data_IF_472583620242
#
_entry.id   IF_472583620242
#
_cell.length_a   1.000
_cell.length_b   1.000
_cell.length_c   1.000
_cell.angle_alpha   90.00
_cell.angle_beta   90.00
_cell.angle_gamma   90.00
#
_symmetry.space_group_name_H-M   'P 1'
#
loop_
_entity.id
_entity.type
_entity.pdbx_description
1 polymer ?
#
# COMPACT_ATOMS: atom_id res chain seq x y z
N UNK A 1 -17.43 28.48 4.74
CA UNK A 1 -16.67 28.60 5.57
C UNK A 1 -15.48 29.68 5.68
N UNK A 2 -14.55 28.82 4.67
CA UNK A 2 -13.36 29.24 4.27
C UNK A 2 -13.34 30.84 4.01
N UNK A 3 -14.33 31.30 2.83
CA UNK A 3 -14.80 32.86 2.30
C UNK A 3 -14.48 33.91 4.00
N UNK A 4 -15.49 33.28 4.68
CA UNK A 4 -15.94 34.11 6.09
C UNK A 4 -13.94 33.94 7.02
N UNK A 5 -13.37 33.22 6.64
CA UNK A 5 -11.50 33.16 7.08
C UNK A 5 -11.00 33.43 6.23
N UNK A 6 -11.03 34.46 5.55
CA UNK A 6 -10.42 35.07 3.92
C UNK A 6 -10.09 34.20 3.63
N UNK A 7 -10.10 32.79 3.56
CA UNK A 7 -9.55 31.77 2.05
C UNK A 7 -10.63 31.56 1.48
N UNK A 8 -10.11 32.39 0.25
CA UNK A 8 -10.84 32.98 -0.97
C UNK A 8 -10.49 32.43 -2.11
N UNK A 9 -9.03 31.57 -2.47
CA UNK A 9 -8.63 31.08 -3.63
C UNK A 9 -9.11 29.64 -3.53
N UNK A 10 -9.39 28.82 -4.36
CA UNK A 10 -9.99 27.74 -4.62
C UNK A 10 -8.73 26.83 -4.21
N UNK A 11 -7.34 27.04 -5.10
CA UNK A 11 -6.66 26.44 -4.56
C UNK A 11 -6.17 26.06 -2.89
N UNK A 12 -5.97 27.07 -2.56
CA UNK A 12 -6.33 27.47 -0.84
C UNK A 12 -6.78 26.63 -0.52
N UNK A 13 -8.13 26.46 -0.52
CA UNK A 13 -9.42 25.70 0.08
C UNK A 13 -9.27 24.51 0.06
N UNK A 14 -8.95 24.06 -1.14
CA UNK A 14 -8.19 22.74 -1.79
C UNK A 14 -7.03 22.12 -0.54
N UNK A 15 -6.21 22.60 -0.66
CA UNK A 15 -5.11 22.49 0.27
C UNK A 15 -5.18 22.36 1.56
N UNK A 16 -5.98 23.11 2.21
CA UNK A 16 -6.74 23.09 3.64
C UNK A 16 -7.79 22.26 3.88
N UNK A 17 -8.48 21.50 2.85
CA UNK A 17 -9.23 20.50 3.41
C UNK A 17 -8.44 19.05 3.49
N UNK A 18 -7.79 19.01 2.59
CA UNK A 18 -6.74 18.04 2.02
C UNK A 18 -5.55 18.26 3.25
N UNK A 19 -5.49 19.20 3.57
CA UNK A 19 -4.57 18.78 5.15
C UNK A 19 -5.16 18.71 6.28
N UNK A 20 -6.48 18.82 6.18
CA UNK A 20 -7.43 19.15 7.77
C UNK A 20 -7.74 17.56 7.49
N UNK A 21 -7.65 16.75 5.93
CA UNK A 21 -8.11 15.38 5.96
C UNK A 21 -7.12 14.51 6.37
N UNK A 22 -5.62 14.38 6.25
CA UNK A 22 -4.44 13.98 6.44
C UNK A 22 -4.20 13.76 8.30
N UNK A 23 -4.36 15.12 8.88
CA UNK A 23 -4.50 15.09 9.79
C UNK A 23 -5.47 14.17 10.36
N UNK A 24 -6.46 13.62 9.84
CA UNK A 24 -7.63 13.52 10.24
C UNK A 24 -8.63 13.64 10.91
N UNK A 25 -8.62 15.19 11.04
CA UNK A 25 -9.44 15.66 12.08
C UNK A 25 -10.97 16.30 11.38
N UNK A 26 -10.92 15.86 9.59
CA UNK A 26 -12.22 16.02 9.05
C UNK A 26 -12.05 14.68 7.98
N UNK A 27 -13.07 14.28 7.39
CA UNK A 27 -12.95 13.79 6.23
C UNK A 27 -13.60 14.18 4.85
N UNK A 28 -12.35 14.26 3.47
CA UNK A 28 -13.27 14.85 2.69
C UNK A 28 -12.29 13.93 1.45
N UNK A 29 -13.88 13.38 0.83
CA UNK A 29 -13.10 12.35 -0.56
C UNK A 29 -14.11 13.48 -1.47
N UNK A 30 -13.42 13.49 -2.58
CA UNK A 30 -13.59 14.42 -3.95
C UNK A 30 -14.58 13.00 -4.57
N UNK A 31 -14.04 11.82 -4.90
CA UNK A 31 -13.96 10.84 -5.51
C UNK A 31 -16.04 10.09 -5.75
N UNK A 32 -16.38 10.34 -4.42
CA UNK A 32 -17.97 10.52 -4.29
C UNK A 32 -18.37 11.43 -4.83
N UNK A 33 -19.46 11.46 -5.51
CA UNK A 33 -20.13 12.50 -6.10
C UNK A 33 -21.20 12.51 -4.94
N UNK A 34 -21.47 12.95 -3.69
CA UNK A 34 -21.95 12.91 -2.25
C UNK A 34 -22.73 14.71 -2.60
N UNK A 35 -24.03 14.60 -3.43
CA UNK A 35 -24.57 15.91 -3.94
C UNK A 35 -24.39 16.81 -2.42
N UNK A 36 -24.59 16.56 -1.42
CA UNK A 36 -24.56 17.75 -0.07
C UNK A 36 -23.59 17.39 0.69
N UNK A 37 -22.76 16.37 0.69
CA UNK A 37 -21.54 16.20 1.87
C UNK A 37 -20.41 16.43 2.00
N UNK A 38 -19.69 17.39 1.26
CA UNK A 38 -17.85 16.97 0.97
C UNK A 38 -17.27 17.22 2.22
N UNK A 39 -17.52 17.78 3.24
CA UNK A 39 -16.63 17.43 4.33
C UNK A 39 -17.83 16.49 5.76
N UNK A 40 -16.85 15.53 6.16
CA UNK A 40 -17.54 14.49 7.16
C UNK A 40 -16.24 14.48 8.52
N UNK A 41 -17.65 14.52 9.58
CA UNK A 41 -17.00 14.25 10.88
C UNK A 41 -16.04 12.67 11.04
N UNK A 42 -14.68 11.85 11.18
CA UNK A 42 -13.86 11.03 11.54
C UNK A 42 -14.66 10.25 12.23
N UNK A 43 -15.08 11.00 13.40
CA UNK A 43 -15.89 10.20 14.29
C UNK A 43 -17.16 9.12 13.68
N UNK A 44 -18.26 9.95 13.26
CA UNK A 44 -19.29 9.41 12.62
C UNK A 44 -18.94 8.25 11.22
N UNK A 45 -18.10 8.50 10.66
CA UNK A 45 -17.69 7.42 9.38
C UNK A 45 -17.11 5.75 10.08
N UNK A 46 -16.18 6.39 11.18
CA UNK A 46 -15.82 5.40 11.49
C UNK A 46 -16.56 4.51 12.65
N UNK A 47 -17.42 5.38 13.12
CA UNK A 47 -18.78 4.25 14.05
C UNK A 47 -19.41 3.93 13.40
N UNK A 48 -20.06 4.16 11.98
CA UNK A 48 -20.74 3.81 11.03
C UNK A 48 -19.74 2.13 10.54
N UNK A 49 -18.87 2.33 10.64
CA UNK A 49 -18.14 0.94 9.88
C UNK A 49 -17.88 0.07 10.92
N UNK A 50 -17.84 0.66 11.91
CA UNK A 50 -17.36 0.20 13.32
C UNK A 50 -18.69 -0.86 13.75
N UNK A 51 -19.69 -0.43 13.27
CA UNK A 51 -21.37 -1.17 13.80
C UNK A 51 -21.55 -2.13 12.65
N UNK A 52 -21.14 -2.03 11.30
CA UNK A 52 -21.59 -2.96 10.63
C UNK A 52 -20.30 -4.38 10.68
N UNK A 53 -19.22 -4.03 10.68
CA UNK A 53 -18.13 -4.84 10.88
C UNK A 53 -18.31 -5.62 12.58
N UNK A 54 -18.76 -5.08 13.56
CA UNK A 54 -19.10 -5.96 14.76
C UNK A 54 -20.58 -5.86 14.82
N UNK A 55 -21.25 -6.19 13.56
CA UNK A 55 -22.68 -6.74 13.96
C UNK A 55 -22.84 -8.48 14.13
N UNK A 56 -23.73 -8.79 15.07
CA UNK A 56 -23.48 -10.25 15.36
C UNK A 56 -24.75 -10.67 13.97
N UNK A 57 -25.66 -9.47 13.60
CA UNK A 57 -26.21 -10.48 12.45
C UNK A 57 -25.47 -10.86 11.01
N UNK A 58 -24.62 -9.90 10.94
CA UNK A 58 -23.62 -9.81 10.01
C UNK A 58 -22.86 -10.71 10.34
N UNK A 59 -22.12 -11.38 11.48
CA UNK A 59 -21.40 -12.03 11.81
C UNK A 59 -21.95 -13.68 11.57
N UNK A 60 -23.14 -13.58 11.88
CA UNK A 60 -24.20 -14.97 11.63
C UNK A 60 -24.51 -15.56 10.23
N UNK A 61 -23.89 -14.29 9.42
CA UNK A 61 -23.87 -14.80 7.89
C UNK A 61 -22.88 -15.06 6.98
N UNK A 62 -21.91 -15.08 8.24
CA UNK A 62 -20.60 -14.71 7.45
C UNK A 62 -19.84 -14.03 6.60
N UNK A 63 -19.93 -12.52 7.35
CA UNK A 63 -19.57 -11.20 6.29
C UNK A 63 -20.80 -11.09 5.19
N UNK A 64 -21.46 -11.73 4.86
CA UNK A 64 -22.54 -11.09 3.36
C UNK A 64 -23.46 -10.67 3.96
N UNK A 65 -23.14 -9.32 3.55
CA UNK A 65 -24.13 -7.71 3.65
C UNK A 65 -24.99 -7.93 2.66
N UNK A 66 -25.95 -7.80 2.96
CA UNK A 66 -27.72 -7.27 1.91
C UNK A 66 -27.30 -6.14 2.52
N UNK A 67 -27.66 -5.15 1.75
CA UNK A 67 -27.51 -3.55 1.65
C UNK A 67 -28.77 -2.88 2.63
N UNK A 68 -30.14 -3.91 2.48
CA UNK A 68 -31.29 -3.55 3.47
C UNK A 68 -31.00 -3.77 4.97
N UNK A 69 -29.99 -4.66 5.28
CA UNK A 69 -29.67 -5.22 7.01
C UNK A 69 -28.97 -4.05 6.98
N UNK A 70 -28.60 -2.90 6.47
CA UNK A 70 -28.17 -1.83 6.79
C UNK A 70 -28.80 -0.74 7.83
N UNK A 71 -30.29 -0.92 7.24
CA UNK A 71 -31.54 -0.15 8.32
C UNK A 71 -31.61 -1.18 9.61
N UNK A 72 -31.39 -2.01 9.62
CA UNK A 72 -31.30 -2.50 11.49
C UNK A 72 -30.12 -2.14 11.80
N UNK A 73 -28.94 -2.69 10.84
CA UNK A 73 -27.50 -2.18 11.78
C UNK A 73 -26.96 -0.81 11.99
N UNK A 74 -27.49 0.25 11.18
CA UNK A 74 -27.07 1.42 11.20
C UNK A 74 -28.36 1.96 11.85
N UNK A 75 -29.61 1.19 12.17
CA UNK A 75 -30.95 2.19 12.78
C UNK A 75 -30.45 2.73 13.90
N UNK A 76 -31.32 3.59 14.75
CA UNK A 76 -30.95 4.20 16.16
C UNK A 76 -31.80 3.07 17.23
N UNK A 77 -30.93 2.35 17.99
CA UNK A 77 -30.64 1.84 19.19
C UNK A 77 -31.25 2.43 20.13
N UNK A 78 -32.43 2.78 20.95
CA UNK A 78 -32.64 2.81 22.01
C UNK A 78 -32.51 1.93 22.95
N UNK A 79 -31.15 1.58 22.80
CA UNK A 79 -30.46 0.46 24.02
C UNK A 79 -30.42 0.65 25.54
N UNK A 80 -31.84 0.70 26.11
CA UNK A 80 -31.70 0.50 27.32
C UNK A 80 -31.04 -0.70 27.71
N UNK A 81 -29.60 -0.73 27.97
CA UNK A 81 -28.73 -1.77 28.85
C UNK A 81 -27.98 -2.51 28.66
N UNK A 82 -26.89 -2.11 29.56
CA UNK A 82 -25.41 -2.82 29.63
C UNK A 82 -24.22 -2.67 28.10
N UNK A 83 -23.71 -1.75 28.92
CA UNK A 83 -22.28 -1.63 27.92
C UNK A 83 -21.30 -2.95 27.02
N UNK A 84 -21.64 -2.51 26.07
CA UNK A 84 -20.44 -3.68 25.41
C UNK A 84 -19.14 -2.73 25.58
N UNK A 85 -18.37 -3.69 25.03
CA UNK A 85 -16.52 -3.76 25.61
C UNK A 85 -15.64 -2.35 24.89
N UNK A 86 -16.61 -1.89 23.94
CA UNK A 86 -15.82 -0.41 23.24
C UNK A 86 -16.86 0.58 24.26
N UNK A 87 -17.90 0.19 24.66
CA UNK A 87 -18.45 1.29 25.37
C UNK A 87 -17.35 1.37 26.52
N UNK A 88 -16.83 0.44 27.30
CA UNK A 88 -15.76 0.81 28.10
C UNK A 88 -14.75 1.65 27.98
N UNK A 89 -14.21 2.10 26.82
CA UNK A 89 -13.08 2.69 26.66
C UNK A 89 -13.61 3.54 26.25
N UNK A 90 -14.91 4.14 25.87
CA UNK A 90 -15.28 5.70 25.14
C UNK A 90 -15.53 6.06 26.61
N UNK A 91 -15.42 5.75 28.22
CA UNK A 91 -15.55 6.20 29.05
C UNK A 91 -15.91 7.70 29.27
N UNK A 92 -15.26 8.72 28.90
CA UNK A 92 -14.74 9.84 29.04
C UNK A 92 -15.62 10.86 28.12
N UNK A 93 -16.30 10.44 27.12
CA UNK A 93 -17.21 11.19 26.05
C UNK A 93 -18.60 10.72 26.07
N UNK A 94 -19.64 11.82 26.08
CA UNK A 94 -20.95 11.40 26.09
C UNK A 94 -20.75 11.15 24.93
N UNK A 95 -22.12 10.10 25.13
CA UNK A 95 -22.61 8.85 23.99
C UNK A 95 -23.15 9.64 23.18
N UNK A 96 -22.04 10.33 22.09
CA UNK A 96 -22.75 10.83 20.94
C UNK A 96 -23.50 9.82 19.88
N UNK A 97 -25.09 9.68 19.90
CA UNK A 97 -25.40 9.14 18.80
C UNK A 97 -25.41 9.70 17.69
N UNK A 98 -25.42 8.87 16.95
CA UNK A 98 -24.35 9.13 15.32
C UNK A 98 -26.02 9.20 15.01
N UNK A 99 -26.55 9.67 14.21
CA UNK A 99 -27.92 9.47 13.16
C UNK A 99 -27.17 8.83 11.29
N UNK A 100 -27.82 7.96 11.05
CA UNK A 100 -26.83 7.63 9.70
C UNK A 100 -28.56 7.58 8.77
N UNK A 101 -28.80 8.75 7.89
CA UNK A 101 -29.66 8.37 6.46
C UNK A 101 -29.45 7.73 6.02
N UNK A 102 -30.21 7.20 5.40
CA UNK A 102 -30.33 5.96 4.33
C UNK A 102 -29.65 6.22 3.38
N UNK A 103 -29.82 7.88 2.33
CA UNK A 103 -29.16 8.32 1.84
C UNK A 103 -27.43 8.44 1.62
N UNK A 104 -27.16 7.97 2.85
CA UNK A 104 -25.77 7.95 3.03
C UNK A 104 -25.04 6.26 2.92
N UNK A 105 -26.10 5.62 2.61
CA UNK A 105 -25.51 3.78 3.00
C UNK A 105 -24.68 3.64 1.79
N UNK A 106 -25.08 4.03 0.52
CA UNK A 106 -24.18 3.63 -0.95
C UNK A 106 -22.83 4.35 -0.18
N UNK A 107 -22.75 5.46 0.44
CA UNK A 107 -21.71 6.40 0.52
C UNK A 107 -20.69 5.52 1.79
N UNK A 108 -21.27 4.97 2.54
CA UNK A 108 -19.93 4.13 3.64
C UNK A 108 -19.73 3.11 2.75
N UNK A 109 -20.78 2.08 2.22
CA UNK A 109 -19.72 0.94 1.59
C UNK A 109 -19.01 1.15 0.50
N UNK A 110 -19.54 2.21 -0.26
CA UNK A 110 -18.33 2.67 -1.02
C UNK A 110 -16.94 2.88 -0.64
N UNK A 111 -17.29 3.79 0.92
CA UNK A 111 -16.20 3.97 1.28
C UNK A 111 -15.21 2.72 1.97
N UNK A 112 -16.23 1.49 2.39
CA UNK A 112 -15.46 0.30 2.48
C UNK A 112 -14.80 -0.73 1.41
N UNK A 113 -15.55 -0.11 0.21
CA UNK A 113 -14.37 -0.72 -0.95
C UNK A 113 -13.49 -0.12 -0.81
N UNK A 114 -13.48 1.66 -0.64
CA UNK A 114 -12.33 1.96 -1.45
C UNK A 114 -10.93 2.13 0.15
N UNK A 115 -11.51 1.41 1.01
CA UNK A 115 -10.37 0.53 2.10
C UNK A 115 -9.73 -0.32 2.38
N UNK A 116 -10.65 -1.45 1.09
CA UNK A 116 -10.46 -2.77 0.88
C UNK A 116 -10.91 -3.58 2.32
N UNK A 117 -12.04 -3.56 2.12
CA UNK A 117 -12.56 -3.92 3.50
C UNK A 117 -13.79 -4.77 3.22
N UNK A 118 -14.83 -4.19 1.97
CA UNK A 118 -15.47 -5.10 1.61
C UNK A 118 -15.53 -4.95 -0.03
N UNK A 119 -15.98 -6.33 -0.70
CA UNK A 119 -16.31 -6.14 -2.27
C UNK A 119 -17.69 -6.39 -2.82
N UNK A 120 -18.03 -6.55 -3.52
CA UNK A 120 -19.10 -6.59 -4.29
C UNK A 120 -19.73 -8.21 -5.09
N UNK A 121 -20.67 -8.81 -4.71
CA UNK A 121 -21.20 -9.75 -5.10
C UNK A 121 -22.14 -9.80 -6.32
N UNK A 122 -22.80 -8.62 -5.91
CA UNK A 122 -23.77 -8.10 -7.11
C UNK A 122 -24.34 -6.69 -6.15
N UNK A 123 -25.59 -5.97 -7.25
CA UNK A 123 -25.72 -4.65 -6.53
C UNK A 123 -26.47 -4.51 -5.11
N UNK A 124 -26.42 -5.50 -4.84
CA UNK A 124 -27.11 -5.28 -3.46
C UNK A 124 -26.57 -6.54 -2.54
N UNK A 125 -25.60 -6.90 -2.81
CA UNK A 125 -24.36 -7.74 -1.63
C UNK A 125 -23.52 -7.38 -1.80
N UNK A 126 -22.63 -7.02 -0.37
CA UNK A 126 -20.97 -6.90 -0.14
C UNK A 126 -20.70 -8.24 0.06
N UNK A 127 -19.55 -8.54 0.27
CA UNK A 127 -19.03 -9.13 1.61
C UNK A 127 -17.73 -8.76 2.32
N UNK A 128 -17.66 -9.02 3.53
CA UNK A 128 -16.65 -8.20 4.31
C UNK A 128 -15.46 -9.74 4.52
N UNK A 129 -14.67 -10.20 3.78
CA UNK A 129 -13.76 -11.13 4.20
C UNK A 129 -13.68 -11.24 5.66
N UNK A 130 -12.99 -10.16 6.53
CA UNK A 130 -12.75 -10.68 7.68
C UNK A 130 -13.97 -11.13 8.44
N UNK A 131 -14.82 -11.31 8.51
CA UNK A 131 -16.16 -11.85 8.89
C UNK A 131 -16.35 -13.42 8.63
N UNK A 132 -15.57 -14.20 7.74
CA UNK A 132 -15.63 -15.36 6.97
C UNK A 132 -15.27 -16.10 7.78
N UNK A 133 -16.05 -17.22 8.27
CA UNK A 133 -15.87 -18.74 9.12
C UNK A 133 -14.00 -18.77 8.95
N UNK A 134 -13.29 -19.13 10.25
CA UNK A 134 -11.91 -19.20 10.41
C UNK A 134 -11.74 -20.56 9.75
N UNK A 135 -12.59 -21.87 10.06
CA UNK A 135 -12.51 -23.21 9.66
C UNK A 135 -12.22 -22.85 7.98
N UNK A 136 -11.16 -23.57 7.57
CA UNK A 136 -10.93 -24.03 6.58
C UNK A 136 -11.69 -24.84 5.62
N UNK A 137 -12.59 -24.86 4.90
CA UNK A 137 -13.42 -25.75 4.09
C UNK A 137 -12.71 -26.76 3.17
N UNK A 138 -13.55 -27.91 2.72
CA UNK A 138 -13.09 -29.27 2.09
C UNK A 138 -13.16 -28.66 0.59
N UNK A 139 -11.58 -28.95 -0.22
CA UNK A 139 -11.72 -28.65 -1.59
C UNK A 139 -10.13 -29.33 -2.21
N UNK A 140 -10.28 -29.90 -3.23
CA UNK A 140 -9.18 -30.27 -3.83
C UNK A 140 -8.29 -30.01 -4.79
N UNK A 141 -7.01 -29.60 -4.68
CA UNK A 141 -5.85 -29.16 -4.83
C UNK A 141 -4.71 -30.67 -5.31
N UNK A 142 -3.97 -30.20 -5.98
CA UNK A 142 -2.72 -30.89 -6.22
C UNK A 142 -1.40 -29.97 -5.64
N UNK A 143 -0.98 -30.31 -4.55
CA UNK A 143 0.48 -29.69 -3.75
C UNK A 143 1.36 -30.14 -4.35
N UNK A 144 1.66 -31.65 -5.06
CA UNK A 144 3.09 -32.02 -5.13
C UNK A 144 3.45 -31.18 -6.44
N UNK A 145 2.68 -30.76 -7.68
CA UNK A 145 2.59 -30.46 -8.62
C UNK A 145 3.23 -28.53 -8.69
N UNK A 146 2.18 -28.60 -7.46
CA UNK A 146 2.39 -26.88 -7.71
C UNK A 146 3.53 -25.89 -7.02
N UNK A 147 3.94 -24.79 -8.15
CA UNK A 147 4.62 -23.95 -7.41
C UNK A 147 4.82 -23.41 -6.07
N UNK A 148 5.39 -23.95 -5.24
CA UNK A 148 5.41 -23.49 -4.11
C UNK A 148 6.30 -21.87 -3.35
N UNK A 149 5.65 -21.13 -2.65
CA UNK A 149 6.00 -19.66 -2.22
C UNK A 149 5.46 -18.87 -1.03
N UNK A 150 6.52 -18.93 -0.34
CA UNK A 150 6.26 -18.34 1.48
C UNK A 150 6.43 -16.58 1.33
N UNK A 151 5.71 -16.44 2.34
CA UNK A 151 6.05 -14.73 2.66
C UNK A 151 5.88 -14.81 3.98
N UNK A 152 6.82 -14.64 4.90
CA UNK A 152 7.70 -14.40 5.84
C UNK A 152 7.56 -13.49 6.53
N UNK A 153 7.17 -13.00 7.69
CA UNK A 153 6.70 -11.94 8.15
C UNK A 153 7.24 -11.65 9.20
N UNK A 154 7.88 -10.51 9.55
CA UNK A 154 8.31 -9.97 10.86
C UNK A 154 6.46 -9.62 12.46
N UNK A 155 5.90 -9.37 11.38
CA UNK A 155 4.25 -9.40 12.17
C UNK A 155 3.45 -9.50 10.99
N UNK A 156 2.70 -10.54 10.51
CA UNK A 156 1.22 -10.98 9.87
C UNK A 156 0.09 -9.56 10.13
N UNK A 157 -0.34 -8.43 9.64
CA UNK A 157 -0.84 -7.54 10.09
C UNK A 157 -2.25 -8.77 9.64
N UNK A 158 -3.30 -8.66 10.28
CA UNK A 158 -4.46 -8.82 10.02
C UNK A 158 -5.33 -8.83 9.07
N UNK A 159 -4.92 -7.63 8.61
CA UNK A 159 -5.47 -7.14 7.37
C UNK A 159 -4.99 -7.47 5.70
N UNK A 160 -4.21 -8.07 5.89
CA UNK A 160 -3.20 -8.55 4.54
C UNK A 160 -4.12 -9.21 3.78
N UNK A 161 -4.32 -10.71 5.16
CA UNK A 161 -5.20 -11.97 3.94
C UNK A 161 -6.65 -11.13 3.74
N UNK A 162 -7.62 -10.63 3.96
CA UNK A 162 -8.85 -9.66 3.96
C UNK A 162 -8.34 -9.16 2.30
N UNK A 163 -7.83 -8.30 2.83
CA UNK A 163 -7.20 -6.85 1.80
C UNK A 163 -7.22 -7.83 0.49
N UNK A 164 -6.35 -9.04 0.49
CA UNK A 164 -5.99 -10.15 -0.47
C UNK A 164 -7.07 -10.49 -0.89
N UNK A 165 -8.09 -10.65 -0.18
CA UNK A 165 -9.48 -11.76 -0.60
C UNK A 165 -9.92 -10.63 -1.77
N UNK A 166 -10.19 -9.19 -1.42
CA UNK A 166 -10.95 -8.13 -1.67
C UNK A 166 -10.50 -7.92 -3.18
N UNK A 167 -9.09 -8.00 -3.26
CA UNK A 167 -8.42 -7.41 -4.23
C UNK A 167 -8.36 -8.23 -5.54
N UNK A 168 -8.37 -9.94 -5.12
CA UNK A 168 -8.57 -11.23 -6.05
C UNK A 168 -9.80 -11.81 -6.24
N UNK A 169 -11.03 -10.89 -6.05
CA UNK A 169 -12.32 -11.45 -5.30
C UNK A 169 -12.74 -11.78 -6.79
N UNK A 170 -12.32 -11.43 -7.86
CA UNK A 170 -12.65 -11.93 -9.46
C UNK A 170 -12.08 -13.03 -9.86
N UNK A 171 -11.55 -13.99 -9.37
CA UNK A 171 -10.99 -14.85 -9.61
C UNK A 171 -11.64 -15.75 -8.42
N UNK A 172 -12.23 -15.30 -7.40
CA UNK A 172 -12.81 -16.43 -6.43
C UNK A 172 -14.12 -17.53 -6.96
N UNK A 173 -14.16 -18.19 -6.92
CA UNK A 173 -15.50 -19.05 -7.46
C UNK A 173 -16.28 -19.81 -6.33
N UNK A 174 -15.61 -20.34 -5.07
CA UNK A 174 -16.65 -20.99 -4.44
C UNK A 174 -15.74 -20.65 -3.23
N UNK A 175 -14.44 -20.86 -2.86
CA UNK A 175 -14.07 -21.23 -1.64
C UNK A 175 -12.77 -20.12 -0.84
N UNK A 176 -13.55 -20.10 0.07
CA UNK A 176 -12.69 -18.62 0.91
C UNK A 176 -13.10 -18.33 2.32
N UNK A 177 -12.18 -18.69 3.41
CA UNK A 177 -12.45 -18.55 4.56
C UNK A 177 -11.22 -17.22 4.95
N UNK A 178 -11.51 -17.28 6.48
CA UNK A 178 -10.70 -15.55 7.25
C UNK A 178 -9.14 -15.80 6.44
N UNK A 179 -8.77 -17.16 6.60
CA UNK A 179 -7.32 -17.27 6.40
C UNK A 179 -7.20 -17.56 5.10
N UNK A 180 -7.64 -17.61 4.20
CA UNK A 180 -7.66 -18.49 3.10
C UNK A 180 -8.28 -18.12 1.98
N UNK A 181 -8.11 -18.36 0.77
CA UNK A 181 -8.56 -18.17 -0.22
C UNK A 181 -8.46 -19.91 -1.67
N UNK A 182 -9.57 -20.00 -2.76
CA UNK A 182 -9.09 -20.74 -3.53
C UNK A 182 -9.10 -19.90 -4.78
N UNK A 183 -8.41 -19.54 -5.28
CA UNK A 183 -8.66 -18.93 -6.60
C UNK A 183 -8.65 -19.34 -7.90
N UNK A 184 -9.24 -19.07 -8.71
CA UNK A 184 -9.02 -20.27 -10.20
C UNK A 184 -9.09 -18.93 -11.37
N UNK A 185 -7.95 -18.65 -12.10
CA UNK A 185 -7.80 -17.77 -13.12
C UNK A 185 -7.71 -18.54 -14.42
N UNK A 186 -9.42 -17.99 -15.11
CA UNK A 186 -9.39 -18.60 -16.82
C UNK A 186 -8.08 -18.34 -17.53
N UNK A 187 -8.25 -16.57 -17.70
CA UNK A 187 -7.45 -16.40 -18.43
C UNK A 187 -5.63 -17.16 -18.33
N UNK A 188 -5.39 -17.43 -17.45
CA UNK A 188 -3.80 -18.05 -16.97
C UNK A 188 -4.45 -19.71 -16.95
N UNK A 189 -5.51 -20.25 -17.26
CA UNK A 189 -5.91 -22.26 -16.79
C UNK A 189 -5.24 -22.38 -15.95
N UNK A 190 -4.76 -21.45 -14.73
CA UNK A 190 -4.10 -21.72 -13.35
C UNK A 190 -5.14 -21.72 -12.14
N UNK A 191 -4.56 -22.48 -11.49
CA UNK A 191 -5.77 -22.33 -10.04
C UNK A 191 -4.57 -22.37 -9.03
N UNK A 192 -5.14 -21.48 -7.66
CA UNK A 192 -4.31 -20.74 -6.99
C UNK A 192 -4.72 -21.18 -5.59
N UNK A 193 -4.29 -21.37 -4.60
CA UNK A 193 -4.37 -21.64 -2.91
C UNK A 193 -3.70 -20.86 -2.04
N UNK A 194 -3.94 -19.89 -1.57
CA UNK A 194 -3.45 -18.91 -0.48
C UNK A 194 -3.74 -18.87 0.61
N UNK A 195 -3.03 -19.46 1.63
CA UNK A 195 -3.24 -19.93 3.19
C UNK A 195 -2.25 -18.82 3.99
N UNK A 196 -2.65 -17.81 5.05
CA UNK A 196 -2.25 -17.34 6.27
C UNK A 196 -2.37 -18.37 7.29
N UNK A 197 -1.12 -18.78 7.94
CA UNK A 197 -0.77 -19.44 8.94
C UNK A 197 -0.40 -17.83 10.25
N UNK A 198 -1.01 -17.36 11.14
CA UNK A 198 -1.13 -16.36 11.97
C UNK A 198 -0.34 -16.47 13.19
N UNK A 199 0.19 -18.03 13.36
CA UNK A 199 1.34 -18.42 14.43
C UNK A 199 2.80 -18.41 13.85
N UNK A 200 2.41 -18.63 12.90
CA UNK A 200 4.26 -18.70 12.22
C UNK A 200 4.08 -17.30 11.22
N UNK A 201 3.08 -16.56 10.95
CA UNK A 201 3.15 -15.10 10.55
C UNK A 201 3.79 -15.57 9.21
N UNK A 202 3.20 -16.22 8.80
CA UNK A 202 3.32 -16.62 7.30
C UNK A 202 2.40 -16.70 6.34
N UNK A 203 2.40 -16.23 5.11
CA UNK A 203 1.53 -16.89 3.94
C UNK A 203 2.19 -17.52 2.71
N UNK A 204 1.34 -18.62 2.83
CA UNK A 204 1.60 -19.61 1.59
C UNK A 204 1.37 -19.46 0.28
N UNK A 205 1.48 -19.65 -0.62
CA UNK A 205 1.00 -19.51 -2.06
C UNK A 205 1.33 -20.93 -2.59
N UNK A 206 0.35 -21.24 -3.37
CA UNK A 206 0.48 -22.86 -4.08
C UNK A 206 -0.10 -22.05 -5.02
N UNK A 207 0.19 -22.36 -6.51
CA UNK A 207 -0.27 -22.45 -7.82
C UNK A 207 -0.16 -23.42 -8.60
N UNK A 208 -0.98 -23.85 -9.46
CA UNK A 208 -0.76 -25.21 -10.38
C UNK A 208 -1.64 -24.64 -11.98
N UNK A 209 -1.41 -24.92 -12.43
CA UNK A 209 -1.96 -24.98 -14.05
C UNK A 209 -0.89 -24.81 -15.03
N UNK A 210 -1.50 -24.31 -16.53
CA UNK A 210 -0.63 -23.95 -17.82
C UNK A 210 0.59 -22.80 -17.67
N UNK A 211 -0.18 -21.94 -16.99
CA UNK A 211 0.64 -20.22 -16.86
C UNK A 211 0.88 -20.03 -15.15
N UNK A 212 1.08 -21.08 -14.43
CA UNK A 212 1.20 -21.24 -13.42
C UNK A 212 2.13 -19.93 -12.82
N UNK A 213 3.65 -19.98 -13.60
CA UNK A 213 4.45 -18.52 -13.02
C UNK A 213 3.55 -16.99 -13.51
N UNK A 214 3.32 -16.78 -14.63
CA UNK A 214 2.57 -15.77 -14.68
C UNK A 214 1.33 -15.42 -13.74
N UNK A 215 0.53 -16.97 -13.52
CA UNK A 215 -0.28 -16.04 -12.18
C UNK A 215 -0.02 -15.79 -11.33
N UNK A 216 0.91 -16.40 -10.68
CA UNK A 216 1.69 -16.49 -9.52
C UNK A 216 2.59 -15.06 -9.59
N UNK A 217 3.17 -14.66 -10.34
CA UNK A 217 3.26 -12.91 -10.84
C UNK A 217 2.43 -12.22 -10.54
N UNK A 218 1.54 -12.26 -10.84
CA UNK A 218 -0.14 -11.35 -10.25
C UNK A 218 -0.16 -11.44 -8.88
N UNK A 219 -0.43 -12.26 -7.95
CA UNK A 219 -0.53 -13.08 -6.59
C UNK A 219 0.79 -12.31 -5.98
N UNK A 220 2.17 -12.40 -6.10
CA UNK A 220 2.96 -12.06 -5.70
C UNK A 220 2.80 -10.38 -5.97
N UNK A 221 2.46 -10.06 -6.70
CA UNK A 221 2.62 -8.32 -7.20
C UNK A 221 1.36 -7.72 -6.17
N UNK A 222 0.42 -8.38 -6.42
CA UNK A 222 -1.06 -7.91 -5.09
C UNK A 222 -0.33 -7.84 -3.89
N UNK A 223 0.60 -9.15 -3.27
CA UNK A 223 0.89 -9.16 -1.91
C UNK A 223 1.84 -7.88 -1.64
N UNK A 224 2.76 -7.52 -2.38
CA UNK A 224 3.79 -6.54 -2.68
C UNK A 224 2.93 -5.17 -2.39
N UNK A 225 1.81 -5.13 -3.30
CA UNK A 225 0.86 -3.44 -3.06
C UNK A 225 0.79 -3.82 -1.73
N UNK A 226 0.03 -4.39 -1.48
CA UNK A 226 -0.38 -4.68 0.15
C UNK A 226 0.80 -4.48 0.89
N UNK A 227 1.82 -5.00 1.21
CA UNK A 227 2.38 -4.84 2.02
C UNK A 227 3.29 -3.57 2.37
N UNK A 228 3.52 -2.91 0.17
CA UNK A 228 4.09 -1.67 0.91
C UNK A 228 3.09 -0.48 0.84
N UNK A 229 2.06 -0.85 1.51
CA UNK A 229 0.73 0.45 1.97
C UNK A 229 1.28 0.38 3.48
N UNK A 230 2.28 -0.55 4.00
CA UNK A 230 2.35 -0.32 5.59
C UNK A 230 3.91 0.67 5.96
N UNK A 231 3.31 1.13 6.98
CA UNK A 231 4.99 1.75 6.93
C UNK A 231 6.16 1.22 7.40
N UNK A 232 6.05 0.07 8.07
CA UNK A 232 7.26 -0.96 8.69
C UNK A 232 7.04 -1.98 8.78
N UNK A 233 6.48 -3.03 7.68
CA UNK A 233 6.53 -4.04 7.42
C UNK A 233 7.53 -5.02 6.59
N UNK A 234 7.94 -5.59 7.64
CA UNK A 234 9.64 -6.44 6.55
C UNK A 234 8.95 -7.82 6.41
N UNK A 235 8.24 -7.85 5.18
CA UNK A 235 8.16 -8.98 4.28
C UNK A 235 8.74 -9.63 3.52
N UNK A 236 9.51 -11.22 4.11
CA UNK A 236 10.77 -11.76 3.10
C UNK A 236 10.00 -12.53 2.63
N UNK A 237 10.51 -12.55 1.25
CA UNK A 237 9.83 -13.54 0.13
C UNK A 237 10.72 -14.97 0.35
N UNK A 238 9.98 -16.33 0.18
CA UNK A 238 10.90 -17.22 0.80
C UNK A 238 10.66 -18.67 -0.83
N UNK A 239 11.40 -18.89 -1.03
CA UNK A 239 11.26 -20.15 -1.81
C UNK A 239 11.52 -21.30 -1.11
N UNK A 240 10.59 -22.60 -1.29
CA UNK A 240 10.97 -24.15 -0.43
C UNK A 240 11.74 -24.53 -1.27
N UNK A 241 12.00 -25.49 -0.40
CA UNK A 241 13.16 -26.58 -1.32
C UNK A 241 11.79 -27.79 -1.78
N UNK A 242 12.09 -27.98 -3.20
CA UNK A 242 11.48 -29.05 -3.73
C UNK A 242 11.72 -30.31 -3.26
N UNK A 243 12.52 -30.52 -2.27
CA UNK A 243 12.42 -32.41 -1.59
C UNK A 243 12.28 -31.82 -0.11
N UNK A 244 11.93 -30.63 0.78
CA UNK A 244 11.34 -30.54 2.00
C UNK A 244 10.95 -28.48 2.35
N UNK A 245 9.57 -29.01 2.14
CA UNK A 245 8.50 -28.04 2.02
C UNK A 245 9.35 -26.99 3.27
N UNK A 246 9.53 -27.81 4.28
CA UNK A 246 9.83 -26.63 5.93
C UNK A 246 11.12 -26.40 5.57
N UNK A 247 11.80 -26.69 4.75
CA UNK A 247 13.05 -25.13 4.78
C UNK A 247 12.66 -24.71 3.48
N UNK A 248 12.84 -23.34 3.51
CA UNK A 248 12.86 -22.27 2.34
C UNK A 248 14.20 -21.08 2.44
N UNK A 249 14.68 -20.91 1.49
CA UNK A 249 15.76 -19.67 1.35
C UNK A 249 15.41 -18.39 0.86
N UNK A 250 15.14 -17.55 1.37
CA UNK A 250 15.21 -16.25 1.08
C UNK A 250 15.24 -15.90 -0.19
N UNK A 251 14.15 -15.57 -1.44
CA UNK A 251 14.41 -15.14 -3.03
C UNK A 251 15.73 -14.23 -3.20
N UNK A 252 15.77 -13.10 -2.86
CA UNK A 252 16.48 -11.86 -2.88
C UNK A 252 18.12 -12.83 -2.39
N UNK A 253 18.66 -13.74 -1.26
CA UNK A 253 19.66 -14.50 -1.28
C UNK A 253 19.98 -15.47 -2.76
N UNK A 254 19.09 -16.11 -3.69
CA UNK A 254 18.91 -16.74 -4.50
C UNK A 254 19.31 -15.58 -5.94
N UNK A 255 18.82 -14.59 -5.91
CA UNK A 255 19.27 -13.75 -6.80
C UNK A 255 20.31 -13.17 -6.48
N UNK A 256 20.96 -12.80 -5.22
CA UNK A 256 22.86 -12.90 -5.13
C UNK A 256 23.45 -13.47 -5.44
N UNK A 257 23.48 -15.17 -5.43
CA UNK A 257 24.06 -16.37 -6.05
C UNK A 257 24.00 -15.95 -7.35
N UNK A 258 22.93 -16.16 -8.21
CA UNK A 258 22.66 -16.13 -9.83
C UNK A 258 23.73 -14.69 -10.24
N UNK A 259 23.98 -13.61 -9.23
CA UNK A 259 24.04 -12.44 -10.01
C UNK A 259 26.04 -12.40 -10.00
N UNK A 260 26.46 -13.35 -8.57
CA UNK A 260 27.57 -13.72 -8.35
C UNK A 260 28.41 -15.19 -9.81
N UNK A 261 26.89 -15.31 -10.50
CA UNK A 261 27.26 -16.55 -10.99
C UNK A 261 27.74 -17.75 -10.22
N UNK A 262 27.25 -18.20 -9.11
CA UNK A 262 26.74 -19.04 -7.91
C UNK A 262 25.58 -20.16 -8.36
N UNK A 263 26.57 -21.14 -8.97
CA UNK A 263 24.69 -22.42 -9.83
C UNK A 263 24.49 -22.84 -8.23
N UNK A 264 25.03 -23.02 -7.24
CA UNK A 264 25.11 -23.78 -6.17
C UNK A 264 24.54 -23.12 -4.95
N UNK A 265 23.62 -23.12 -3.99
CA UNK A 265 23.28 -22.72 -2.58
C UNK A 265 23.53 -24.21 -1.82
N UNK A 266 24.74 -24.36 -0.71
CA UNK A 266 24.64 -25.49 0.20
C UNK A 266 23.99 -24.93 1.60
N UNK A 267 23.27 -26.02 1.68
CA UNK A 267 22.78 -26.28 2.93
C UNK A 267 23.45 -26.92 3.99
N UNK A 268 24.29 -26.58 4.96
CA UNK A 268 24.93 -27.56 6.04
C UNK A 268 24.31 -27.93 6.91
N UNK A 269 23.21 -27.69 7.16
CA UNK A 269 22.01 -28.73 8.10
C UNK A 269 21.88 -30.04 7.46
N UNK A 270 21.39 -29.87 5.89
CA UNK A 270 21.26 -30.76 4.89
C UNK A 270 22.58 -31.43 4.51
N UNK A 271 23.58 -30.83 4.63
CA UNK A 271 24.89 -31.18 3.92
C UNK A 271 24.64 -31.44 2.40
N UNK A 272 23.79 -30.56 1.67
CA UNK A 272 23.40 -30.66 0.52
C UNK A 272 23.59 -29.57 -0.84
N UNK A 273 23.77 -29.38 -1.73
CA UNK A 273 23.96 -28.26 -2.32
C UNK A 273 22.53 -28.20 -3.19
N UNK A 274 21.95 -27.17 -3.52
CA UNK A 274 20.71 -27.23 -4.45
C UNK A 274 21.19 -26.34 -5.91
N UNK A 275 20.46 -26.13 -6.70
CA UNK A 275 20.67 -25.76 -7.40
C UNK A 275 19.55 -24.69 -7.65
N UNK A 276 20.19 -23.22 -7.55
CA UNK A 276 19.93 -21.55 -7.89
C UNK A 276 19.49 -21.96 -8.31
N UNK A 277 19.63 -22.14 -9.91
CA UNK A 277 19.12 -21.60 -11.43
C UNK A 277 17.42 -22.76 -11.40
N UNK A 278 17.29 -24.05 -10.65
CA UNK A 278 16.03 -24.27 -10.55
C UNK A 278 14.99 -23.90 -10.16
N UNK A 279 15.32 -23.61 -8.47
CA UNK A 279 14.80 -22.54 -7.88
C UNK A 279 14.24 -21.70 -7.92
N UNK A 280 14.98 -20.83 -8.44
CA UNK A 280 14.33 -19.27 -9.05
C UNK A 280 13.63 -19.22 -10.54
N UNK A 281 14.33 -20.48 -11.43
CA UNK A 281 13.42 -21.39 -12.71
C UNK A 281 11.65 -21.29 -12.59
N UNK A 282 11.46 -21.90 -11.44
CA UNK A 282 10.68 -22.90 -10.56
C UNK A 282 9.19 -21.70 -10.21
N UNK A 283 10.20 -20.26 -10.07
CA UNK A 283 9.40 -19.02 -9.50
C UNK A 283 8.98 -18.28 -10.78
N UNK A 284 10.24 -17.78 -11.31
CA UNK A 284 9.73 -16.61 -12.60
C UNK A 284 10.66 -17.48 -13.61
N UNK A 285 10.35 -16.93 -14.91
CA UNK A 285 11.24 -16.63 -16.18
C UNK A 285 12.32 -16.59 -16.01
N UNK A 286 13.71 -17.42 -16.61
CA UNK A 286 14.62 -16.53 -16.54
C UNK A 286 15.20 -15.29 -17.12
N UNK A 287 14.73 -14.80 -18.56
CA UNK A 287 14.54 -13.89 -19.00
C UNK A 287 13.51 -12.36 -18.69
N UNK A 288 12.98 -13.19 -17.68
CA UNK A 288 12.30 -12.15 -16.97
C UNK A 288 12.81 -11.17 -15.52
N UNK A 289 13.32 -12.29 -15.19
CA UNK A 289 14.28 -11.65 -13.48
C UNK A 289 15.58 -11.35 -14.60
N UNK A 290 16.15 -11.75 -15.45
CA UNK A 290 17.38 -10.63 -15.84
C UNK A 290 16.87 -9.66 -16.68
N UNK A 291 15.98 -9.26 -17.08
CA UNK A 291 15.34 -7.87 -17.82
C UNK A 291 15.14 -7.29 -16.31
N UNK A 292 14.75 -7.64 -15.34
CA UNK A 292 14.43 -7.01 -13.92
C UNK A 292 15.88 -6.47 -13.70
N UNK A 293 17.10 -6.89 -13.21
CA UNK A 293 18.06 -7.44 -13.25
C UNK A 293 19.01 -5.86 -13.94
N UNK A 294 19.01 -6.38 -14.66
CA UNK A 294 19.31 -5.05 -15.84
C UNK A 294 18.52 -3.84 -16.28
N UNK A 295 17.38 -3.86 -15.65
CA UNK A 295 16.59 -2.58 -15.77
C UNK A 295 17.19 -1.96 -14.05
N UNK A 296 17.34 -2.82 -12.87
CA UNK A 296 18.17 -2.24 -11.55
C UNK A 296 16.55 -2.19 -10.80
N UNK A 297 16.43 -1.95 -9.78
CA UNK A 297 15.47 -1.48 -8.85
C UNK A 297 14.62 -1.00 -9.60
N UNK A 298 13.11 -1.32 -9.59
CA UNK A 298 11.42 -0.87 -10.15
C UNK A 298 10.98 0.62 -9.29
N UNK A 299 12.15 1.96 -9.63
CA UNK A 299 11.87 2.74 -8.88
C UNK A 299 10.56 3.61 -9.37
N UNK A 300 9.59 3.80 -8.86
CA UNK A 300 8.43 4.55 -8.93
C UNK A 300 8.62 5.68 -9.76
N UNK A 301 9.66 6.26 -9.74
CA UNK A 301 10.25 7.22 -9.89
C UNK A 301 11.63 7.80 -10.22
N UNK A 302 11.88 8.07 -11.48
CA UNK A 302 13.64 8.19 -11.96
C UNK A 302 14.13 9.50 -10.86
N UNK A 303 12.82 10.56 -11.15
CA UNK A 303 13.01 11.64 -10.53
C UNK A 303 12.28 12.08 -9.36
N UNK A 304 12.95 12.51 -7.85
CA UNK A 304 11.64 12.94 -6.96
C UNK A 304 12.26 14.26 -7.17
N UNK A 305 11.15 15.33 -7.09
CA UNK A 305 11.42 16.92 -6.74
C UNK A 305 11.28 17.97 -5.54
N UNK A 306 12.59 18.10 -4.55
CA UNK A 306 12.31 19.01 -3.15
C UNK A 306 12.50 20.18 -3.52
N UNK A 307 11.70 21.09 -2.81
CA UNK A 307 11.66 22.78 -3.33
C UNK A 307 10.48 23.19 -1.95
N UNK A 308 10.90 24.60 -1.73
CA UNK A 308 10.05 25.36 -0.93
C UNK A 308 8.75 25.84 -1.70
N UNK A 309 7.65 25.62 -1.90
CA UNK A 309 6.74 26.39 -2.11
C UNK A 309 6.85 27.73 -2.84
N UNK A 310 7.71 28.50 -2.52
CA UNK A 310 8.34 29.86 -3.01
C UNK A 310 8.83 29.70 -4.64
N UNK A 311 10.01 28.58 -4.83
CA UNK A 311 10.56 28.17 -6.05
C UNK A 311 9.76 27.07 -6.68
N UNK A 312 8.49 27.22 -6.27
CA UNK A 312 7.53 26.07 -7.34
C UNK A 312 7.74 26.83 -8.89
N UNK A 313 8.14 27.76 -9.17
CA UNK A 313 8.16 28.00 -11.00
C UNK A 313 9.40 27.51 -11.19
N UNK A 314 10.44 27.17 -10.68
CA UNK A 314 11.91 26.76 -11.11
C UNK A 314 11.39 24.83 -10.72
N UNK A 315 11.05 24.54 -10.33
CA UNK A 315 10.37 22.98 -10.09
C UNK A 315 9.22 22.63 -11.12
N UNK A 316 8.67 23.21 -11.50
CA UNK A 316 7.49 23.04 -12.48
C UNK A 316 8.56 23.22 -13.77
N UNK A 317 8.89 23.98 -14.00
CA UNK A 317 9.73 24.00 -15.42
C UNK A 317 10.84 22.59 -15.50
N UNK A 318 11.59 22.08 -14.55
CA UNK A 318 12.40 20.74 -14.61
C UNK A 318 11.20 19.58 -15.01
N UNK A 319 10.05 19.89 -14.20
CA UNK A 319 8.93 18.93 -14.27
C UNK A 319 8.25 18.69 -15.74
N UNK A 320 8.20 19.74 -16.10
CA UNK A 320 7.95 19.83 -17.66
C UNK A 320 8.58 19.33 -18.76
N UNK A 321 10.30 19.65 -18.26
CA UNK A 321 11.25 18.98 -18.94
C UNK A 321 11.03 17.54 -19.22
N UNK A 322 11.05 17.31 -17.86
CA UNK A 322 10.92 15.60 -17.05
C UNK A 322 10.42 14.65 -18.34
N UNK A 323 9.23 15.46 -18.12
CA UNK A 323 7.67 15.05 -19.07
C UNK A 323 7.92 14.50 -20.12
N UNK A 324 8.38 15.91 -20.71
CA UNK A 324 8.96 16.21 -22.23
C UNK A 324 9.50 14.83 -22.77
N UNK A 325 10.38 14.45 -21.48
CA UNK A 325 11.45 13.64 -21.76
C UNK A 325 11.24 12.52 -21.86
N UNK A 326 9.72 12.03 -21.68
CA UNK A 326 9.57 10.44 -21.17
C UNK A 326 10.33 9.83 -19.62
N UNK A 327 11.05 11.01 -18.64
CA UNK A 327 11.79 10.46 -17.55
C UNK A 327 10.28 10.20 -16.49
N UNK A 328 10.14 9.35 -16.26
CA UNK A 328 9.02 9.62 -14.59
C UNK A 328 9.60 10.42 -13.65
N UNK A 329 8.83 10.74 -12.88
CA UNK A 329 8.74 11.63 -11.97
C UNK A 329 8.34 11.76 -10.85
N UNK A 330 8.55 12.03 -9.80
CA UNK A 330 7.35 12.80 -8.30
C UNK A 330 7.69 14.23 -8.65
N UNK A 331 6.53 14.86 -8.65
CA UNK A 331 6.22 16.42 -8.47
C UNK A 331 4.64 16.56 -7.68
N UNK A 332 4.70 16.89 -6.95
CA UNK A 332 3.54 17.26 -5.61
C UNK A 332 2.34 17.43 -6.53
N UNK A 333 2.15 18.71 -7.49
CA UNK A 333 1.29 19.12 -8.05
C UNK A 333 0.64 18.40 -9.38
N UNK A 334 1.71 17.11 -10.28
CA UNK A 334 1.01 16.58 -11.33
C UNK A 334 0.28 14.79 -10.48
N UNK A 335 0.71 14.60 -9.04
CA UNK A 335 0.48 13.61 -8.35
C UNK A 335 -0.62 14.07 -7.43
N UNK A 336 -1.59 14.46 -7.57
CA UNK A 336 -2.88 15.39 -6.54
C UNK A 336 -3.89 13.80 -6.69
N UNK A 337 -4.17 13.43 -7.68
CA UNK A 337 -4.99 12.16 -7.80
C UNK A 337 -4.65 10.87 -7.36
N UNK A 338 -3.14 10.86 -7.03
CA UNK A 338 -2.38 9.85 -6.41
C UNK A 338 -2.17 9.75 -4.73
N UNK A 339 -2.04 10.90 -4.29
CA UNK A 339 -1.28 11.68 -3.10
C UNK A 339 -2.91 11.71 -2.07
N UNK A 340 -3.89 11.76 -2.46
CA UNK A 340 -4.86 12.42 -2.02
C UNK A 340 -5.64 10.94 -1.24
N UNK A 341 -5.90 11.46 0.02
CA UNK A 341 -5.89 10.72 1.18
C UNK A 341 -4.78 10.09 2.15
N UNK A 342 -3.97 9.95 1.59
CA UNK A 342 -2.54 9.63 2.02
C UNK A 342 -1.73 10.72 3.34
N UNK A 343 -1.31 10.00 4.11
CA UNK A 343 -0.36 10.83 5.16
C UNK A 343 0.55 10.60 4.12
N UNK A 344 0.58 12.11 3.54
CA UNK A 344 1.41 13.36 2.96
C UNK A 344 2.84 13.08 3.67
N UNK A 345 3.45 13.44 4.92
CA UNK A 345 3.99 13.36 5.78
C UNK A 345 4.63 11.57 5.33
N UNK A 346 3.86 10.30 5.74
CA UNK A 346 4.61 9.09 5.31
C UNK A 346 5.05 9.08 4.18
N UNK A 347 3.88 9.51 2.91
CA UNK A 347 4.11 9.31 1.24
C UNK A 347 5.74 9.85 1.06
N UNK A 348 5.74 11.37 1.43
CA UNK A 348 6.69 11.42 0.67
C UNK A 348 8.12 11.12 1.57
N UNK A 349 7.86 10.16 3.24
CA UNK A 349 9.24 9.94 3.22
C UNK A 349 9.52 8.72 2.68
N UNK A 350 8.47 7.98 2.43
CA UNK A 350 8.57 6.68 1.72
C UNK A 350 8.90 7.05 -0.01
N UNK A 351 8.72 7.96 -0.26
CA UNK A 351 9.37 8.62 -1.78
C UNK A 351 10.35 8.70 -1.82
N UNK A 352 10.60 9.87 -0.75
CA UNK A 352 12.67 10.92 -0.88
C UNK A 352 13.48 9.60 -0.73
N UNK A 353 12.87 8.41 0.37
CA UNK A 353 13.71 7.04 1.33
C UNK A 353 13.94 5.69 0.15
N UNK A 354 12.53 5.58 -0.61
CA UNK A 354 12.60 4.03 -1.30
C UNK A 354 11.87 4.19 -2.81
N UNK A 355 11.50 5.55 -3.06
CA UNK A 355 10.29 5.11 -4.09
C UNK A 355 11.12 6.02 -5.45
N UNK A 356 11.99 6.35 -5.54
CA UNK A 356 12.68 7.19 -6.41
C UNK A 356 14.28 7.36 -6.37
N UNK A 357 14.71 7.22 -8.22
CA UNK A 357 16.12 6.73 -7.99
C UNK A 357 17.13 8.33 -8.10
N UNK A 358 16.70 9.24 -8.39
CA UNK A 358 17.45 10.31 -7.37
C UNK A 358 16.53 11.65 -6.70
N UNK A 359 16.99 12.62 -6.33
CA UNK A 359 16.41 13.88 -5.38
C UNK A 359 16.96 14.77 -5.96
N UNK A 360 16.27 15.48 -6.71
CA UNK A 360 16.92 16.80 -7.02
C UNK A 360 16.33 17.88 -6.24
N UNK A 361 17.48 18.50 -5.01
CA UNK A 361 16.79 19.61 -4.31
C UNK A 361 16.97 20.76 -4.27
N UNK A 362 16.00 22.26 -4.63
CA UNK A 362 16.27 23.11 -4.54
C UNK A 362 16.50 24.01 -3.70
N UNK A 363 18.20 24.40 -3.59
CA UNK A 363 18.07 25.18 -2.39
C UNK A 363 18.25 26.34 -2.89
N UNK A 364 17.47 26.77 -1.36
CA UNK A 364 17.03 28.73 -1.35
C UNK A 364 17.13 29.07 0.00
N UNK A 365 16.99 30.01 0.58
CA UNK A 365 16.65 30.56 1.71
C UNK A 365 15.06 30.29 2.07
N UNK A 366 14.40 30.12 0.97
CA UNK A 366 13.12 29.82 1.73
C UNK A 366 12.93 28.11 1.73
N UNK A 367 14.07 27.48 1.03
CA UNK A 367 14.08 25.54 1.41
C UNK A 367 14.68 25.77 3.22
N UNK A 368 15.67 26.44 3.36
CA UNK A 368 16.26 26.54 4.67
C UNK A 368 14.94 26.37 5.95
N UNK A 369 14.36 28.04 5.36
CA UNK A 369 13.42 27.80 6.59
C UNK A 369 12.05 27.14 7.07
N UNK A 370 11.98 26.65 6.13
CA UNK A 370 10.64 25.20 6.48
C UNK A 370 11.31 24.19 7.18
N UNK A 371 10.19 23.80 8.19
CA UNK A 371 10.54 22.53 8.93
C UNK A 371 10.18 21.41 7.76
N UNK A 372 9.24 21.53 6.76
CA UNK A 372 8.92 20.05 5.85
C UNK A 372 10.37 19.79 5.28
N UNK A 373 10.67 21.00 4.02
CA UNK A 373 11.98 20.66 3.13
C UNK A 373 12.98 19.96 4.32
N UNK A 374 13.55 20.26 5.46
CA UNK A 374 14.31 20.21 6.18
C UNK A 374 14.20 18.35 6.73
N UNK A 375 12.56 17.91 6.46
CA UNK A 375 12.90 16.35 6.77
C UNK A 375 13.21 15.38 5.60
N UNK A 376 12.49 16.21 4.12
CA UNK A 376 12.57 15.55 3.21
C UNK A 376 14.22 15.37 2.99
N UNK A 377 14.91 16.25 3.07
CA UNK A 377 16.09 16.66 3.14
C UNK A 377 17.07 15.39 4.04
N UNK A 378 16.34 15.37 4.77
CA UNK A 378 16.81 14.19 6.16
C UNK A 378 16.45 12.93 6.03
N UNK A 379 15.55 12.59 5.02
CA UNK A 379 15.83 11.31 4.83
C UNK A 379 16.27 10.82 3.38
N UNK A 380 16.36 11.99 2.64
CA UNK A 380 17.42 11.77 1.15
C UNK A 380 18.60 11.54 1.46
N UNK A 381 19.31 12.50 2.77
CA UNK A 381 20.61 12.24 2.99
C UNK A 381 20.90 10.86 3.98
N UNK A 382 19.65 10.47 4.80
CA UNK A 382 19.49 9.10 5.11
C UNK A 382 19.98 7.87 4.42
N UNK A 383 19.54 8.18 3.18
CA UNK A 383 19.84 7.34 2.09
C UNK A 383 20.79 6.93 1.69
N UNK A 384 21.27 8.06 1.00
CA UNK A 384 22.49 8.76 0.28
C UNK A 384 23.83 7.78 1.15
N UNK A 385 23.64 7.98 2.48
CA UNK A 385 24.71 7.68 3.62
C UNK A 385 24.59 5.94 3.53
N UNK A 386 23.45 5.57 3.44
CA UNK A 386 23.37 3.80 3.73
C UNK A 386 23.74 3.07 2.38
N UNK A 387 23.42 3.82 1.43
CA UNK A 387 23.62 2.98 -0.49
C UNK A 387 25.03 3.42 -0.79
N UNK A 388 25.98 4.51 -0.22
CA UNK A 388 27.06 5.16 -0.91
C UNK A 388 26.78 5.14 -2.21
N UNK A 389 25.60 5.40 -3.12
CA UNK A 389 25.40 6.17 -4.16
C UNK A 389 24.54 7.49 -4.33
N UNK A 390 25.54 8.36 -5.21
CA UNK A 390 24.69 9.49 -5.68
C UNK A 390 23.37 9.39 -5.57
N UNK A 391 22.97 10.21 -5.14
CA UNK A 391 20.97 9.96 -4.75
C UNK A 391 20.56 11.82 -4.73
N UNK A 392 21.47 12.45 -3.99
CA UNK A 392 20.98 13.99 -3.96
C UNK A 392 21.33 15.09 -5.43
N UNK A 393 20.86 15.55 -5.87
CA UNK A 393 21.61 16.31 -7.23
C UNK A 393 21.01 17.69 -6.61
N UNK A 394 21.98 18.49 -5.66
CA UNK A 394 21.72 19.82 -5.84
C UNK A 394 21.43 20.61 -6.75
N UNK A 395 20.61 21.71 -6.66
CA UNK A 395 20.79 22.81 -7.54
C UNK A 395 19.96 24.34 -6.43
N UNK A 396 21.05 25.16 -6.75
CA UNK A 396 21.15 26.52 -5.86
C UNK A 396 20.43 27.17 -6.41
N UNK A 397 19.37 27.91 -6.06
CA UNK A 397 18.95 29.51 -6.60
C UNK A 397 19.33 30.10 -6.19
N UNK A 398 20.01 30.64 -4.91
CA UNK A 398 20.71 31.23 -4.60
C UNK A 398 22.33 30.93 -3.60
N UNK A 399 22.90 31.60 -2.85
CA UNK A 399 23.89 31.22 -1.83
C UNK A 399 23.68 30.82 -0.75
N UNK A 400 22.31 30.54 -0.19
CA UNK A 400 21.96 30.13 1.05
C UNK A 400 22.30 28.72 1.65
N UNK A 401 23.57 28.42 2.71
CA UNK A 401 23.80 27.17 2.80
C UNK A 401 22.98 26.56 3.54
N UNK A 402 22.73 24.93 3.08
CA UNK A 402 21.81 24.35 3.49
C UNK A 402 22.48 22.99 4.39
N UNK A 403 22.18 23.07 6.02
CA UNK A 403 22.43 22.12 6.91
C UNK A 403 22.48 20.62 6.52
N UNK A 404 23.22 20.14 6.03
CA UNK A 404 23.63 18.81 5.91
C UNK A 404 23.69 18.31 4.33
N UNK A 405 23.78 19.86 3.53
CA UNK A 405 24.35 19.46 2.31
C UNK A 405 25.93 19.37 2.23
N UNK A 406 27.01 18.88 1.92
CA UNK A 406 28.16 18.96 1.99
C UNK A 406 28.89 20.13 0.58
N UNK A 407 29.38 21.26 0.77
CA UNK A 407 30.01 21.88 0.06
C UNK A 407 31.02 21.07 -0.99
N UNK A 408 31.58 19.79 -0.57
CA UNK A 408 32.07 19.09 -1.35
C UNK A 408 31.38 18.73 -2.09
N UNK A 409 29.92 18.86 -2.26
CA UNK A 409 28.90 17.91 -3.19
C UNK A 409 28.23 18.37 -4.69
N UNK A 410 28.98 18.53 -5.58
CA UNK A 410 28.45 19.40 -6.98
C UNK A 410 27.43 19.60 -7.12
N UNK A 411 26.97 21.25 -7.58
CA UNK A 411 25.68 21.47 -7.82
C UNK A 411 25.14 22.22 -8.81
N UNK A 412 24.05 22.68 -9.54
CA UNK A 412 23.70 23.36 -10.60
C UNK A 412 23.83 24.38 -10.31
N UNK A 413 24.20 25.35 -10.65
CA UNK A 413 23.61 26.96 -10.26
C UNK A 413 22.87 27.66 -11.43
N UNK A 414 21.09 27.78 -11.25
CA UNK A 414 20.53 27.98 -11.75
C UNK A 414 20.35 29.76 -12.29
N UNK A 415 21.37 30.52 -11.48
CA UNK A 415 21.36 31.79 -12.08
C UNK A 415 22.62 31.76 -13.55
N UNK A 416 23.65 30.68 -13.25
CA UNK A 416 24.10 30.71 -14.28
C UNK A 416 24.14 29.41 -15.63
N UNK A 417 22.96 28.74 -15.19
CA UNK A 417 22.76 27.49 -15.85
C UNK A 417 21.44 27.79 -15.73
N UNK A 418 19.98 28.33 -15.98
CA UNK A 418 18.63 28.56 -16.34
C UNK A 418 18.42 27.26 -16.87
N UNK A 419 17.09 26.64 -16.04
CA UNK A 419 15.93 25.93 -16.32
C UNK A 419 15.13 26.25 -17.33
#
# INVERSE_FOLDING_TARGET
MCTNEKITEETSQDTLLDFLNDLGVILHFKDFELLDTNVLEPKWVTNAVYRIINSEELAECSGLLRLELLNKILAQKKEKGKPRFFDKILKHEKEIEFYYPREKYSFIIDLMKKFELCYAINGETVLLPDLLEVQEPEFDFDYDAALKFVIDYDFLPRSVMPRFIVKMHKDIKSVQWRTGVVLEAEVFHSTAVIKADERDERIYIYVDGEQKRDYFSTIRKTFRDINDSFEKLEAKEMVPLQDNDEISIEYEELIGYELEGRDEYFIGKLRKGYSVKKLLNGIEKEEERIKKIERGPEYKYQVVLSFAGEDRTHAQKLAELLKERDISFFYDSYEQAELWGVDLYQHFQSVYRDKAQYCVVFLSESYAKKPWTRHELKQAQARAFMEHKVYILPVRIDDTEIPGINETIGYIDLRSTPV
#
